data_IF_042839477863
#
_entry.id   IF_042839477863
#
_cell.length_a   1.000
_cell.length_b   1.000
_cell.length_c   1.000
_cell.angle_alpha   90.00
_cell.angle_beta   90.00
_cell.angle_gamma   90.00
#
_symmetry.space_group_name_H-M   'P 1'
#
loop_
_entity.id
_entity.type
_entity.pdbx_description
1 polymer ?
#
# COMPACT_ATOMS: atom_id res chain seq x y z
N UNK A 1 -18.85 -4.95 10.63
CA UNK A 1 -17.00 -4.92 9.67
C UNK A 1 -16.19 -5.84 10.07
N UNK A 2 -15.77 -6.92 9.13
CA UNK A 2 -14.91 -8.10 9.48
C UNK A 2 -13.47 -7.42 9.19
N UNK A 3 -12.30 -7.71 10.19
CA UNK A 3 -11.16 -7.55 9.73
C UNK A 3 -10.22 -8.52 9.36
N UNK A 4 -9.69 -8.02 7.55
CA UNK A 4 -8.93 -8.62 6.73
C UNK A 4 -7.63 -8.56 7.16
N UNK A 5 -6.98 -9.32 7.19
CA UNK A 5 -5.20 -9.36 6.82
C UNK A 5 -4.65 -9.06 5.77
N UNK A 6 -3.40 -9.22 5.27
CA UNK A 6 -2.52 -9.24 4.27
C UNK A 6 -2.48 -10.72 3.83
N UNK A 7 -2.72 -11.56 4.20
CA UNK A 7 -3.23 -12.92 3.28
C UNK A 7 -4.13 -13.16 2.90
N UNK A 8 -5.66 -12.75 3.63
CA UNK A 8 -6.48 -12.90 2.48
C UNK A 8 -6.53 -12.21 1.32
N UNK A 9 -6.00 -11.02 1.47
CA UNK A 9 -6.17 -9.72 0.05
C UNK A 9 -5.02 -10.71 -0.98
N UNK A 10 -3.55 -11.35 -0.16
CA UNK A 10 -2.75 -11.71 -0.96
C UNK A 10 -3.06 -13.09 -2.00
N UNK A 11 -3.80 -13.96 -1.20
CA UNK A 11 -4.52 -15.49 -1.65
C UNK A 11 -5.98 -14.68 -2.97
N UNK A 12 -5.91 -13.62 -2.53
CA UNK A 12 -7.25 -12.86 -3.98
C UNK A 12 -6.54 -12.72 -5.02
N UNK A 13 -5.23 -11.99 -4.85
CA UNK A 13 -4.30 -10.98 -5.86
C UNK A 13 -3.42 -11.67 -6.69
N UNK A 14 -2.90 -13.49 -6.48
CA UNK A 14 -2.14 -13.96 -6.21
C UNK A 14 -2.64 -14.77 -7.56
N UNK A 15 -2.45 -14.70 -8.85
CA UNK A 15 -2.64 -15.87 -9.67
C UNK A 15 -2.93 -17.26 -9.11
N UNK A 16 -2.20 -17.55 -8.42
CA UNK A 16 -1.76 -18.99 -7.88
C UNK A 16 -1.64 -19.05 -6.64
N UNK A 17 -2.93 -19.06 -5.41
CA UNK A 17 -2.61 -19.37 -3.87
C UNK A 17 -3.41 -20.78 -3.83
N UNK A 18 -3.08 -21.09 -2.54
CA UNK A 18 -3.35 -22.18 -1.80
C UNK A 18 -4.92 -22.20 -1.23
N UNK A 19 -5.01 -20.83 -0.64
CA UNK A 19 -5.97 -20.06 -0.08
C UNK A 19 -7.04 -19.72 -0.79
N UNK A 20 -6.93 -19.49 -2.06
CA UNK A 20 -7.36 -18.54 -3.24
C UNK A 20 -8.94 -18.69 -3.53
N UNK A 21 -9.29 -20.23 -3.65
CA UNK A 21 -10.44 -20.87 -3.10
C UNK A 21 -11.33 -20.19 -1.69
N UNK A 22 -10.95 -20.32 -1.19
CA UNK A 22 -11.19 -20.08 0.42
C UNK A 22 -11.16 -18.73 0.84
N UNK A 23 -10.25 -18.04 0.37
CA UNK A 23 -10.73 -16.27 0.02
C UNK A 23 -11.74 -15.91 -0.38
N UNK A 24 -12.06 -16.77 -1.80
CA UNK A 24 -12.97 -16.31 -3.00
C UNK A 24 -14.06 -16.36 -2.12
N UNK A 25 -14.67 -17.62 -1.57
CA UNK A 25 -15.76 -17.78 -0.84
C UNK A 25 -15.91 -16.82 0.25
N UNK A 26 -15.03 -16.92 1.49
CA UNK A 26 -15.29 -15.62 1.84
C UNK A 26 -15.36 -14.15 1.77
N UNK A 27 -14.88 -14.15 0.79
CA UNK A 27 -15.24 -12.54 -0.01
C UNK A 27 -16.55 -12.50 -0.15
N UNK A 28 -17.57 -13.81 -0.93
CA UNK A 28 -18.72 -13.56 -0.96
C UNK A 28 -19.26 -13.41 0.12
N UNK A 29 -19.29 -13.97 0.93
CA UNK A 29 -20.00 -14.47 2.06
C UNK A 29 -20.19 -13.01 3.19
N UNK A 30 -18.78 -12.26 3.34
CA UNK A 30 -18.41 -10.79 3.68
C UNK A 30 -18.47 -9.78 2.58
N UNK A 31 -19.33 -9.83 1.40
CA UNK A 31 -19.00 -8.84 1.12
C UNK A 31 -19.50 -7.59 0.88
N UNK A 32 -18.87 -6.84 0.84
CA UNK A 32 -19.32 -5.32 1.57
C UNK A 32 -19.23 -4.55 2.77
N UNK A 33 -18.82 -5.94 3.87
CA UNK A 33 -18.57 -5.74 5.10
C UNK A 33 -17.22 -6.23 5.51
N UNK A 34 -16.07 -6.11 4.77
CA UNK A 34 -14.45 -6.15 5.26
C UNK A 34 -13.47 -4.71 5.25
N UNK A 35 -13.38 -4.72 6.26
CA UNK A 35 -12.25 -3.68 6.88
C UNK A 35 -11.05 -4.19 6.70
N UNK A 36 -9.94 -3.17 6.79
CA UNK A 36 -8.57 -3.48 6.92
C UNK A 36 -7.79 -2.01 7.57
N UNK A 37 -6.83 -2.25 7.12
CA UNK A 37 -6.06 -1.11 8.10
C UNK A 37 -4.69 -0.55 7.26
N UNK A 38 -4.21 0.70 7.53
CA UNK A 38 -2.87 1.35 7.14
C UNK A 38 -1.43 0.10 6.94
N UNK A 39 -1.82 -0.59 8.39
CA UNK A 39 -0.63 -1.86 8.33
C UNK A 39 -0.66 -2.72 7.27
N UNK A 40 -1.67 -3.03 6.52
CA UNK A 40 -2.15 -4.25 5.91
C UNK A 40 -1.60 -3.48 4.93
N UNK A 41 -1.91 -2.10 3.60
CA UNK A 41 -1.56 -1.94 2.73
C UNK A 41 0.13 -1.26 3.18
N UNK A 42 0.65 -1.07 3.96
CA UNK A 42 1.83 -1.37 3.92
C UNK A 42 2.94 -2.48 3.27
N UNK A 43 1.91 -3.98 3.91
CA UNK A 43 2.54 -4.92 3.98
C UNK A 43 2.54 -5.32 2.86
N UNK A 44 1.19 -5.06 1.88
CA UNK A 44 1.26 -5.58 0.41
C UNK A 44 1.92 -4.75 -0.47
N UNK A 45 2.48 -3.73 -0.07
CA UNK A 45 3.70 -2.75 -1.09
C UNK A 45 5.09 -3.44 -0.50
N UNK A 46 5.12 -4.14 0.56
CA UNK A 46 6.38 -4.67 0.15
C UNK A 46 6.37 -5.96 -0.54
N UNK A 47 5.13 -6.61 0.07
CA UNK A 47 5.04 -8.03 -0.74
C UNK A 47 4.91 -7.74 -2.92
N UNK A 48 4.53 -6.77 -2.93
CA UNK A 48 4.30 -6.06 -4.22
C UNK A 48 5.67 -6.18 -5.16
N UNK A 49 6.75 -5.57 -4.56
CA UNK A 49 8.15 -5.53 -4.94
C UNK A 49 8.45 -7.36 -5.06
N UNK A 50 8.20 -7.74 -3.55
CA UNK A 50 8.83 -9.73 -3.96
C UNK A 50 8.40 -10.06 -4.84
N UNK A 51 7.33 -10.05 -5.10
CA UNK A 51 6.47 -10.74 -6.30
C UNK A 51 5.47 -10.09 -7.63
N UNK A 52 6.41 -9.16 -8.17
CA UNK A 52 6.29 -8.37 -8.81
C UNK A 52 4.47 -8.00 -9.11
N UNK A 53 4.00 -7.61 -8.34
CA UNK A 53 2.43 -7.26 -8.26
C UNK A 53 2.55 -5.88 -8.33
N UNK A 54 1.81 -4.86 -9.58
CA UNK A 54 1.57 -3.48 -9.70
C UNK A 54 1.10 -2.88 -8.22
N UNK A 55 1.67 -2.21 -7.72
CA UNK A 55 2.12 -1.38 -6.66
C UNK A 55 0.02 -0.46 -6.26
N UNK A 56 -0.16 -0.21 -7.64
CA UNK A 56 -1.22 0.68 -7.90
C UNK A 56 -2.80 -0.20 -7.99
N UNK A 57 -2.27 -0.91 -8.88
CA UNK A 57 -3.21 -2.06 -8.86
C UNK A 57 -4.06 -2.97 -7.42
N UNK A 58 -2.56 -3.34 -6.82
CA UNK A 58 -3.25 -3.99 -5.49
C UNK A 58 -3.91 -2.93 -4.53
N UNK A 59 -3.43 -1.68 -4.48
CA UNK A 59 -3.94 -0.49 -3.48
C UNK A 59 -5.80 -0.79 -4.12
N UNK A 60 -5.76 -0.30 -5.09
CA UNK A 60 -6.91 0.17 -6.04
C UNK A 60 -8.10 -1.06 -5.38
N UNK A 61 -7.68 -2.60 -5.49
CA UNK A 61 -8.29 -3.45 -5.42
C UNK A 61 -9.00 -3.70 -3.86
N UNK A 62 -7.31 -3.51 -3.28
CA UNK A 62 -8.05 -3.67 -1.40
C UNK A 62 -9.16 -2.63 -1.09
N UNK A 63 -8.73 -1.43 -1.66
CA UNK A 63 -10.12 -0.23 -1.56
C UNK A 63 -10.78 -0.36 -1.92
N UNK A 64 -11.24 -1.18 -3.44
CA UNK A 64 -12.72 -1.67 -3.72
C UNK A 64 -13.23 -2.18 -2.66
N UNK A 65 -12.66 -3.76 -2.43
CA UNK A 65 -13.02 -4.65 -1.57
C UNK A 65 -13.51 -4.53 0.00
N UNK A 66 -12.98 -3.37 0.15
CA UNK A 66 -13.24 -2.79 1.74
C UNK A 66 -13.82 -1.41 1.95
N UNK A 67 -13.77 -0.99 0.68
CA UNK A 67 -14.81 0.47 0.93
C UNK A 67 -13.77 1.55 1.69
N UNK A 68 -12.74 1.36 1.73
CA UNK A 68 -11.42 1.69 2.75
C UNK A 68 -10.95 2.83 1.53
N UNK A 69 -11.41 4.19 1.21
CA UNK A 69 -10.67 5.38 0.16
C UNK A 69 -9.90 6.52 0.95
N UNK A 70 -8.81 6.02 0.74
CA UNK A 70 -7.49 7.30 0.96
C UNK A 70 -6.44 7.48 0.33
N UNK A 71 -6.40 8.85 -0.09
CA UNK A 71 -5.59 9.41 -1.19
C UNK A 71 -4.46 9.31 -0.93
N UNK A 72 -3.75 9.24 0.73
CA UNK A 72 -2.34 9.15 0.66
C UNK A 72 -1.53 7.91 0.62
N UNK A 73 -2.63 6.88 0.53
CA UNK A 73 -2.09 5.18 0.47
C UNK A 73 -2.00 5.06 -1.05
N UNK A 74 -3.12 6.02 -1.82
CA UNK A 74 -3.26 5.67 -3.32
C UNK A 74 -1.67 6.36 -3.76
N UNK A 75 -1.32 7.65 -3.14
CA UNK A 75 -0.30 8.43 -3.49
C UNK A 75 1.13 7.57 -3.33
N UNK A 76 0.95 6.73 -2.15
CA UNK A 76 2.00 6.18 -1.75
C UNK A 76 2.43 5.43 -3.09
N UNK A 77 1.40 4.41 -3.04
CA UNK A 77 1.00 3.49 -4.07
C UNK A 77 1.80 3.61 -5.37
N UNK A 78 1.83 5.02 -6.04
CA UNK A 78 2.00 5.73 -6.92
C UNK A 78 3.73 6.08 -6.94
N UNK A 79 4.25 6.39 -5.90
CA UNK A 79 5.48 6.43 -5.81
C UNK A 79 6.47 5.11 -5.62
N UNK A 80 5.77 4.18 -5.14
CA UNK A 80 5.96 3.39 -5.27
C UNK A 80 6.41 2.29 -6.77
N UNK A 81 5.14 2.56 -7.06
CA UNK A 81 5.61 1.98 -9.04
C UNK A 81 6.44 2.93 -9.98
N UNK A 82 6.65 4.41 -9.13
CA UNK A 82 8.09 5.08 -9.55
C UNK A 82 9.13 4.74 -8.98
N UNK A 83 9.32 4.14 -8.08
CA UNK A 83 10.90 3.35 -7.79
C UNK A 83 11.32 3.90 -6.39
N UNK A 84 10.12 5.31 -5.82
CA UNK A 84 10.65 4.87 -4.31
C UNK A 84 10.52 3.76 -3.32
N UNK A 85 11.61 4.01 -2.29
CA UNK A 85 10.97 2.71 -1.17
C UNK A 85 9.50 2.74 -0.62
N UNK A 86 9.65 1.97 0.15
CA UNK A 86 8.17 1.61 0.33
C UNK A 86 7.14 2.62 1.45
N UNK A 87 8.60 2.35 2.63
CA UNK A 87 8.21 3.49 3.64
C UNK A 87 8.20 4.87 3.00
N UNK A 88 9.66 5.22 2.74
CA UNK A 88 9.51 6.51 2.47
C UNK A 88 8.60 7.00 1.15
N UNK A 89 8.11 6.10 0.54
CA UNK A 89 6.61 6.72 -0.27
C UNK A 89 5.16 6.66 0.54
N UNK A 90 5.37 5.79 1.92
CA UNK A 90 3.95 6.26 2.62
C UNK A 90 4.71 7.81 3.78
N UNK A 91 5.73 8.04 3.67
CA UNK A 91 6.43 9.35 4.47
C UNK A 91 6.17 10.28 3.71
N UNK A 92 6.24 10.41 2.33
CA UNK A 92 6.05 11.49 1.43
C UNK A 92 4.53 11.69 0.84
N UNK A 93 4.06 10.97 1.07
CA UNK A 93 2.63 10.58 0.63
C UNK A 93 1.74 11.37 1.79
N UNK A 94 2.67 10.81 2.88
CA UNK A 94 1.45 11.61 4.45
C UNK A 94 2.58 12.84 5.27
N UNK A 95 3.49 13.45 4.37
CA UNK A 95 3.73 14.24 4.88
C UNK A 95 3.37 15.59 4.03
N UNK A 96 2.23 15.47 2.98
CA UNK A 96 1.62 15.92 2.03
C UNK A 96 2.82 17.25 1.43
N UNK A 97 3.75 17.83 1.62
CA UNK A 97 4.40 18.90 1.15
C UNK A 97 5.79 18.93 1.46
N UNK A 98 6.22 19.00 3.23
CA UNK A 98 7.23 19.27 3.35
C UNK A 98 7.36 18.35 4.41
N UNK A 99 9.14 17.49 4.63
CA UNK A 99 9.68 16.66 5.29
C UNK A 99 11.11 16.64 5.89
N UNK A 100 10.93 16.70 7.29
CA UNK A 100 12.63 16.60 7.69
C UNK A 100 12.82 15.36 7.80
N UNK A 101 14.44 14.59 7.25
CA UNK A 101 14.44 13.95 6.96
C UNK A 101 16.20 13.91 6.56
N UNK A 102 17.01 13.05 6.87
CA UNK A 102 18.69 13.07 6.19
C UNK A 102 18.42 12.26 4.53
N UNK A 103 17.60 11.24 4.40
CA UNK A 103 17.39 11.13 2.99
C UNK A 103 17.01 11.81 1.90
N UNK A 104 18.09 12.03 1.27
CA UNK A 104 17.83 13.09 -0.18
C UNK A 104 16.71 12.35 -1.19
N UNK A 105 16.44 11.22 -1.03
CA UNK A 105 15.26 10.52 -2.00
C UNK A 105 13.80 11.34 -2.26
N UNK A 106 13.83 11.85 -1.22
CA UNK A 106 12.20 13.15 -1.53
C UNK A 106 12.83 14.44 -2.22
N UNK A 107 14.07 14.70 -2.12
CA UNK A 107 13.94 16.14 -3.61
C UNK A 107 14.11 15.21 -4.89
N UNK A 108 14.47 14.13 -4.83
CA UNK A 108 14.52 13.62 -6.16
C UNK A 108 13.04 13.58 -7.01
N UNK A 109 12.17 13.20 -6.41
CA UNK A 109 10.40 12.91 -6.10
C UNK A 109 9.44 14.26 -6.35
N UNK A 110 10.62 15.70 -5.48
CA UNK A 110 10.05 16.76 -6.00
C UNK A 110 9.80 17.12 -4.14
N UNK A 111 9.56 16.33 -3.33
CA UNK A 111 9.28 17.12 -2.08
C UNK A 111 10.38 17.78 -1.32
N UNK A 112 9.94 19.01 -0.52
CA UNK A 112 10.92 19.79 0.25
C UNK A 112 11.61 19.49 1.43
N UNK A 113 11.97 18.85 1.13
CA UNK A 113 13.25 18.32 2.22
C UNK A 113 13.95 19.64 3.21
N UNK A 114 13.15 19.49 4.66
CA UNK A 114 14.00 19.76 5.61
C UNK A 114 14.85 19.00 6.23
N UNK A 115 16.48 19.40 6.36
CA UNK A 115 17.59 18.87 6.11
C UNK A 115 17.80 18.56 7.71
N UNK A 116 17.78 17.53 8.54
CA UNK A 116 18.03 16.45 9.18
C UNK A 116 19.57 16.45 9.51
N UNK A 117 20.61 16.35 8.37
CA UNK A 117 21.99 16.43 8.73
C UNK A 117 22.69 17.76 8.61
N UNK A 118 23.31 17.80 9.38
CA UNK A 118 24.59 18.52 9.27
C UNK A 118 24.99 19.05 8.15
N UNK A 119 25.40 20.17 7.60
CA UNK A 119 25.64 20.81 6.63
C UNK A 119 27.01 20.70 5.89
#
# INVERSE_FOLDING_TARGET
MVYADTDFFLALLKEKDWLKEKALKLLEEYRGNIKTSLTTFIELMLLSKRYGLDPVRVTLSVMELTRYFDEKVLKASVLISQGMGVFDAFHAAFSEEEIISSDHVYEEFGFRRIKLDDP
#
